data_IF_301587428100
#
_entry.id   IF_301587428100
#
_cell.length_a   1.000
_cell.length_b   1.000
_cell.length_c   1.000
_cell.angle_alpha   90.00
_cell.angle_beta   90.00
_cell.angle_gamma   90.00
#
_symmetry.space_group_name_H-M   'P 1'
#
loop_
_entity.id
_entity.type
_entity.pdbx_description
1 polymer ?
#
# COMPACT_ATOMS: atom_id res chain seq x y z
N UNK A 1 12.56 18.22 4.88
CA UNK A 1 11.83 16.95 4.54
C UNK A 1 11.83 15.40 5.57
N UNK A 2 11.19 15.15 6.21
CA UNK A 2 11.20 14.24 7.46
C UNK A 2 11.61 12.65 6.55
N UNK A 3 12.05 11.63 7.44
CA UNK A 3 12.12 10.13 6.59
C UNK A 3 10.62 9.59 6.63
N UNK A 4 9.74 10.30 7.01
CA UNK A 4 8.37 9.64 7.19
C UNK A 4 7.21 10.53 5.82
N UNK A 5 8.11 11.79 5.55
CA UNK A 5 7.43 12.50 4.46
C UNK A 5 7.92 11.90 3.27
N UNK A 6 9.46 11.57 3.26
CA UNK A 6 10.10 10.92 2.02
C UNK A 6 9.03 9.58 1.64
N UNK A 7 8.68 8.62 2.85
CA UNK A 7 8.34 7.63 2.35
C UNK A 7 6.62 7.68 2.29
N UNK A 8 6.30 8.76 2.14
CA UNK A 8 4.56 9.33 2.49
C UNK A 8 4.69 9.33 1.06
N UNK A 9 5.09 10.64 0.64
CA UNK A 9 5.34 10.99 -0.79
C UNK A 9 6.20 10.02 -2.12
N UNK A 10 6.65 9.23 -1.50
CA UNK A 10 6.98 8.13 -2.63
C UNK A 10 6.22 6.68 -2.46
N UNK A 11 5.21 6.66 -1.85
CA UNK A 11 4.18 5.54 -1.57
C UNK A 11 3.07 6.29 -2.33
N UNK A 12 2.62 7.57 -1.95
CA UNK A 12 2.25 8.03 -3.40
C UNK A 12 1.82 8.13 -4.74
N UNK A 13 3.31 8.09 -4.81
CA UNK A 13 3.55 7.56 -6.29
C UNK A 13 3.25 5.88 -6.55
N UNK A 14 4.28 5.25 -5.62
CA UNK A 14 4.63 3.66 -6.07
C UNK A 14 2.81 2.69 -6.13
N UNK A 15 2.20 3.16 -4.96
CA UNK A 15 0.76 2.44 -4.72
C UNK A 15 0.36 2.71 -5.99
N UNK A 16 -0.26 3.93 -6.72
CA UNK A 16 -1.07 3.82 -7.64
C UNK A 16 -0.28 2.99 -8.55
N UNK A 17 0.64 2.93 -9.25
CA UNK A 17 1.56 1.96 -10.07
C UNK A 17 1.50 0.71 -9.86
N UNK A 18 1.81 0.29 -9.01
CA UNK A 18 1.65 -0.89 -8.34
C UNK A 18 0.01 -1.63 -8.98
N UNK A 19 -1.07 -1.06 -8.25
CA UNK A 19 -2.78 -1.07 -8.52
C UNK A 19 -2.63 -1.35 -9.43
N UNK A 20 -2.33 -0.72 -10.96
CA UNK A 20 -2.19 -0.58 -12.10
C UNK A 20 -1.83 -1.97 -12.64
N UNK A 21 -0.76 -2.44 -12.48
CA UNK A 21 0.05 -3.49 -12.48
C UNK A 21 -0.80 -4.69 -12.25
N UNK A 22 -1.35 -4.67 -11.01
CA UNK A 22 -2.33 -5.56 -10.28
C UNK A 22 -3.35 -5.83 -10.45
N UNK A 23 -3.86 -4.78 -11.93
CA UNK A 23 -5.67 -4.50 -11.38
C UNK A 23 -6.34 -6.51 -11.72
N UNK A 24 -5.35 -6.51 -12.93
CA UNK A 24 -6.48 -7.82 -13.80
C UNK A 24 -5.98 -9.39 -12.88
N UNK A 25 -5.65 -9.20 -11.92
CA UNK A 25 -4.69 -10.00 -11.05
C UNK A 25 -6.04 -11.05 -10.25
N UNK A 26 -6.09 -12.18 -10.15
CA UNK A 26 -7.31 -12.61 -8.94
C UNK A 26 -6.80 -12.69 -7.60
N UNK A 27 -7.64 -12.55 -6.85
CA UNK A 27 -8.06 -12.52 -5.23
C UNK A 27 -7.29 -12.97 -4.66
N UNK A 28 -7.14 -14.12 -5.25
CA UNK A 28 -5.77 -15.06 -4.47
C UNK A 28 -5.27 -14.80 -4.50
N UNK A 29 -4.36 -14.15 -6.25
CA UNK A 29 -2.75 -13.71 -5.96
C UNK A 29 -2.66 -12.69 -5.03
N UNK A 30 -4.12 -11.49 -5.41
CA UNK A 30 -3.76 -9.95 -4.45
C UNK A 30 -3.57 -10.40 -3.10
N UNK A 31 -3.95 -11.46 -2.29
CA UNK A 31 -4.26 -12.24 -1.26
C UNK A 31 -2.63 -12.16 -1.02
N UNK A 32 -2.31 -13.27 -1.71
CA UNK A 32 -0.83 -13.88 -1.77
C UNK A 32 0.18 -12.71 -0.96
N UNK A 33 -0.01 -11.92 -2.44
CA UNK A 33 1.20 -10.43 -2.51
C UNK A 33 1.06 -9.77 -1.29
N UNK A 34 0.45 -9.65 -0.74
CA UNK A 34 -0.08 -9.09 0.28
C UNK A 34 0.55 -9.67 1.83
N UNK A 35 -0.33 -11.05 1.88
CA UNK A 35 0.74 -11.95 2.76
C UNK A 35 2.00 -11.72 2.58
N UNK A 36 2.46 -12.18 1.83
CA UNK A 36 4.25 -11.99 1.38
C UNK A 36 4.84 -10.50 1.48
N UNK A 37 4.23 -9.45 1.32
CA UNK A 37 4.44 -8.03 1.98
C UNK A 37 4.71 -8.32 3.43
N UNK A 38 3.57 -8.50 3.80
CA UNK A 38 3.78 -8.39 5.64
C UNK A 38 4.92 -9.17 6.31
N UNK A 39 4.96 -10.32 5.46
CA UNK A 39 6.19 -11.20 5.92
C UNK A 39 7.62 -10.28 5.87
N UNK A 40 7.56 -9.70 4.53
CA UNK A 40 9.16 -9.26 3.63
C UNK A 40 9.52 -7.81 5.54
N UNK A 41 7.86 -7.03 5.47
CA UNK A 41 7.75 -5.97 6.29
C UNK A 41 8.15 -6.09 8.05
N UNK A 42 7.09 -7.37 8.17
CA UNK A 42 8.09 -7.99 9.59
C UNK A 42 9.50 -8.64 9.47
N UNK A 43 10.53 -8.35 8.48
CA UNK A 43 11.74 -9.48 8.57
C UNK A 43 12.79 -7.76 8.82
N UNK A 44 11.73 -6.70 7.88
CA UNK A 44 13.00 -5.42 7.67
C UNK A 44 12.37 -4.24 7.36
N UNK A 45 11.23 -4.00 8.77
CA UNK A 45 10.50 -2.48 8.84
C UNK A 45 11.36 -1.68 8.96
N UNK A 46 12.46 -1.85 9.70
CA UNK A 46 12.95 -1.24 10.87
C UNK A 46 14.05 -0.49 9.72
N UNK A 47 14.60 -1.01 8.52
CA UNK A 47 14.77 -0.44 7.30
C UNK A 47 14.53 0.93 6.65
N UNK A 48 12.84 0.50 6.42
CA UNK A 48 12.13 2.25 6.58
C UNK A 48 12.28 3.01 7.33
N UNK A 49 12.81 3.02 8.84
CA UNK A 49 12.28 3.63 9.84
C UNK A 49 13.85 4.57 10.45
N UNK A 50 15.04 3.42 10.19
CA UNK A 50 16.23 4.04 10.66
C UNK A 50 17.04 3.83 8.98
N UNK A 51 16.90 3.40 7.46
CA UNK A 51 17.40 3.09 6.34
C UNK A 51 17.66 1.82 6.53
N UNK A 52 18.84 1.69 5.77
CA UNK A 52 19.65 0.59 5.85
C UNK A 52 19.32 -0.59 4.72
N UNK A 53 20.59 -1.60 4.76
CA UNK A 53 20.59 -2.24 3.57
C UNK A 53 19.02 -2.51 2.83
N UNK A 54 18.17 -3.47 3.35
CA UNK A 54 16.96 -3.95 2.88
C UNK A 54 16.06 -2.74 2.79
N UNK A 55 16.06 -1.17 2.68
CA UNK A 55 14.83 -0.70 2.66
C UNK A 55 14.68 -0.41 1.24
N UNK A 56 15.25 -0.59 0.41
CA UNK A 56 14.37 -0.94 -0.82
C UNK A 56 13.44 -1.96 -1.20
N UNK A 57 14.19 -3.32 -0.55
CA UNK A 57 12.96 -4.42 -0.51
C UNK A 57 12.21 -4.40 0.04
N UNK A 58 12.46 -3.63 1.50
CA UNK A 58 10.58 -3.39 2.26
C UNK A 58 10.26 -2.23 1.50
N UNK A 59 10.70 -1.19 1.11
CA UNK A 59 9.44 -0.16 0.41
C UNK A 59 8.46 -0.61 -0.94
N UNK A 60 9.59 -1.68 -1.83
CA UNK A 60 8.77 -2.45 -2.22
C UNK A 60 7.37 -3.34 -1.88
N UNK A 61 7.87 -4.35 -1.30
CA UNK A 61 7.22 -5.12 -0.71
C UNK A 61 5.70 -4.18 0.16
N UNK A 62 6.08 -2.99 0.79
CA UNK A 62 5.14 -2.31 1.49
C UNK A 62 4.44 -1.52 -0.24
N UNK A 63 5.10 -1.01 -0.76
CA UNK A 63 4.33 -0.34 -1.89
C UNK A 63 3.19 -1.16 -2.71
N UNK A 64 3.67 -2.29 -2.80
CA UNK A 64 2.81 -3.23 -3.50
C UNK A 64 2.10 -4.23 -2.85
N UNK A 65 2.24 -4.57 -1.55
CA UNK A 65 1.35 -4.83 -0.48
C UNK A 65 0.20 -4.04 -0.14
N UNK A 66 0.90 -2.43 -0.03
CA UNK A 66 -0.51 -1.85 0.16
C UNK A 66 -1.70 -1.72 -1.04
N UNK A 67 -0.64 -1.70 -2.62
CA UNK A 67 -1.58 -1.54 -3.35
C UNK A 67 -2.55 -2.69 -3.90
N UNK A 68 -1.67 -4.20 -3.42
CA UNK A 68 -3.21 -5.12 -3.40
C UNK A 68 -3.92 -5.33 -2.16
N UNK A 69 -3.68 -4.87 -0.72
CA UNK A 69 -4.45 -4.51 -0.44
C UNK A 69 -5.78 -3.56 -0.64
N UNK A 70 -5.66 -2.58 -1.69
CA UNK A 70 -6.80 -1.78 -1.98
C UNK A 70 -6.97 -2.38 -3.05
N UNK A 71 -6.78 -3.12 -3.64
CA UNK A 71 -8.12 -3.97 -4.55
C UNK A 71 -8.85 -5.15 -3.96
N UNK A 72 -8.37 -5.46 -3.03
CA UNK A 72 -9.27 -6.70 -2.00
C UNK A 72 -9.94 -6.12 -0.69
N UNK A 73 -9.54 -4.89 -0.19
CA UNK A 73 -10.32 -4.80 0.48
C UNK A 73 -11.81 -3.63 0.45
N UNK A 74 -12.81 -4.32 0.81
CA UNK A 74 -14.01 -3.10 0.61
C UNK A 74 -13.64 -1.59 1.21
N UNK A 75 -13.82 -0.55 0.64
CA UNK A 75 -13.26 0.97 1.00
C UNK A 75 -11.99 1.14 0.94
N UNK A 76 -11.29 0.37 0.27
CA UNK A 76 -9.87 0.37 -0.17
C UNK A 76 -8.82 0.52 1.84
N UNK A 77 -7.25 1.45 1.46
CA UNK A 77 -6.79 1.04 2.45
C UNK A 77 -6.75 2.39 2.67
N UNK A 78 -6.21 2.51 4.20
CA UNK A 78 -5.80 3.82 4.66
C UNK A 78 -4.31 3.50 5.75
N UNK A 79 -3.44 4.23 5.10
CA UNK A 79 -1.43 4.12 6.29
C UNK A 79 -1.48 5.43 6.22
N UNK A 80 -0.75 5.85 7.10
CA UNK A 80 0.09 6.96 7.11
C UNK A 80 -0.73 8.48 6.85
N UNK A 81 -1.48 8.43 7.21
CA UNK A 81 -2.69 9.65 6.33
C UNK A 81 -2.85 9.69 5.01
N UNK A 82 -2.39 8.88 4.44
CA UNK A 82 -2.97 8.11 3.18
C UNK A 82 -3.84 7.63 2.63
N UNK A 83 -4.92 7.71 1.77
CA UNK A 83 -5.20 6.45 1.08
C UNK A 83 -5.52 5.98 -0.10
N UNK A 84 -5.67 4.62 -0.25
CA UNK A 84 -5.59 4.07 -1.15
C UNK A 84 -6.84 3.31 -1.81
N UNK A 85 -7.92 3.27 -2.88
CA UNK A 85 -8.70 2.75 -3.24
C UNK A 85 -8.67 1.74 -5.30
N UNK A 86 -9.28 0.89 -5.22
CA UNK A 86 -9.47 0.26 -6.44
C UNK A 86 -10.75 1.10 -7.25
N UNK A 87 -11.35 2.26 -6.56
CA UNK A 87 -12.54 3.02 -6.88
C UNK A 87 -11.40 4.55 -6.92
N UNK A 88 -11.56 5.20 -7.67
CA UNK A 88 -10.73 6.45 -7.90
C UNK A 88 -11.34 7.51 -7.52
N UNK A 89 -13.10 7.64 -6.97
CA UNK A 89 -13.37 8.07 -6.12
C UNK A 89 -13.50 8.22 -4.75
N UNK A 90 -13.09 7.13 -4.44
CA UNK A 90 -13.39 6.43 -2.38
C UNK A 90 -11.87 7.67 -2.06
N UNK A 91 -11.92 8.30 -1.61
CA UNK A 91 -10.86 9.36 -0.64
C UNK A 91 -10.73 8.82 0.87
N UNK A 92 -11.92 8.35 1.20
CA UNK A 92 -11.20 8.29 2.60
C UNK A 92 -12.72 6.53 2.98
N UNK A 93 -11.72 5.69 3.53
CA UNK A 93 -12.39 4.47 3.78
C UNK A 93 -13.90 4.35 4.50
N UNK A 94 -14.55 5.55 4.46
CA UNK A 94 -16.11 5.99 5.34
C UNK A 94 -16.73 6.24 3.90
N UNK A 95 -16.51 6.55 2.74
CA UNK A 95 -16.73 7.14 1.40
C UNK A 95 -18.23 6.61 1.21
N UNK A 96 -17.95 5.20 1.05
CA UNK A 96 -19.59 4.38 1.08
C UNK A 96 -20.41 4.57 2.38
N UNK A 97 -20.29 5.06 3.58
CA UNK A 97 -21.00 5.73 4.49
C UNK A 97 -21.91 6.92 4.05
N UNK A 98 -21.05 7.87 3.04
CA UNK A 98 -21.51 8.76 2.70
C UNK A 98 -22.48 9.06 1.74
N UNK A 99 -23.21 8.32 1.34
CA UNK A 99 -25.26 8.75 1.08
C UNK A 99 -25.72 9.70 1.83
N UNK A 100 -26.68 10.21 0.98
CA UNK A 100 -27.57 11.58 1.31
C UNK A 100 -28.19 10.36 2.39
#
# INVERSE_FOLDING_TARGET
MDQRDVLLTTLQLAVPLHREELRDLPSEQLLAIASNAATVLGSHGDALQFGGKHCREAFNALARGLAAAALTADGGVTWLGAHWCADPSCHNPNAHLSGP
#
